data_IF_705966581954
#
_entry.id   IF_705966581954
#
_cell.length_a   1.000
_cell.length_b   1.000
_cell.length_c   1.000
_cell.angle_alpha   90.00
_cell.angle_beta   90.00
_cell.angle_gamma   90.00
#
_symmetry.space_group_name_H-M   'P 1'
#
loop_
_entity.id
_entity.type
_entity.pdbx_description
1 polymer ?
#
# COMPACT_ATOMS: atom_id res chain seq x y z
N UNK A 1 -43.21 -17.78 -13.51
CA UNK A 1 -41.76 -18.49 -13.69
C UNK A 1 -41.19 -17.55 -13.60
N UNK A 2 -40.21 -17.19 -12.76
CA UNK A 2 -39.23 -15.66 -12.27
C UNK A 2 -39.08 -15.58 -11.13
N UNK A 3 -38.98 -15.84 -9.86
CA UNK A 3 -38.81 -15.73 -8.34
C UNK A 3 -37.76 -16.22 -8.05
N UNK A 4 -37.29 -17.40 -7.67
CA UNK A 4 -36.02 -17.89 -7.33
C UNK A 4 -34.81 -17.50 -7.33
N UNK A 5 -34.46 -16.85 -8.53
CA UNK A 5 -33.02 -16.09 -8.55
C UNK A 5 -32.92 -14.89 -7.91
N UNK A 6 -33.80 -13.95 -7.55
CA UNK A 6 -33.69 -12.47 -6.80
C UNK A 6 -33.35 -12.54 -5.28
N UNK A 7 -34.44 -13.77 -4.58
CA UNK A 7 -34.16 -14.33 -3.29
C UNK A 7 -32.76 -14.68 -2.54
N UNK A 8 -32.21 -15.28 -3.49
CA UNK A 8 -31.26 -16.27 -3.20
C UNK A 8 -29.98 -15.10 -3.52
N UNK A 9 -30.09 -14.17 -4.30
CA UNK A 9 -29.44 -12.94 -4.49
C UNK A 9 -29.20 -12.20 -3.14
N UNK A 10 -30.54 -11.49 -2.83
CA UNK A 10 -30.61 -11.35 -1.69
C UNK A 10 -30.25 -11.75 -0.23
N UNK A 11 -30.75 -12.97 -0.13
CA UNK A 11 -29.74 -13.56 0.82
C UNK A 11 -28.84 -13.56 0.76
N UNK A 12 -27.94 -13.72 -0.11
CA UNK A 12 -26.50 -13.83 0.01
C UNK A 12 -25.46 -12.24 0.37
N UNK A 13 -26.16 -11.28 -0.10
CA UNK A 13 -26.17 -9.86 0.21
C UNK A 13 -26.87 -9.76 1.70
N UNK A 14 -27.63 -10.21 1.97
CA UNK A 14 -27.80 -10.27 3.74
C UNK A 14 -26.89 -10.77 4.29
N UNK A 15 -26.28 -11.71 3.60
CA UNK A 15 -25.25 -12.64 4.54
C UNK A 15 -24.25 -11.89 4.81
N UNK A 16 -23.76 -11.46 3.45
CA UNK A 16 -22.57 -10.41 3.36
C UNK A 16 -22.54 -9.24 4.35
N UNK A 17 -24.01 -8.66 3.92
CA UNK A 17 -23.52 -6.86 5.04
C UNK A 17 -23.53 -7.68 6.64
N UNK A 18 -24.14 -8.88 6.68
CA UNK A 18 -24.00 -9.14 8.49
C UNK A 18 -23.09 -9.46 9.08
N UNK A 19 -22.02 -10.21 7.85
CA UNK A 19 -20.65 -10.59 8.10
C UNK A 19 -19.67 -9.44 8.36
N UNK A 20 -20.42 -7.72 7.64
CA UNK A 20 -19.65 -6.69 7.36
C UNK A 20 -20.04 -6.33 8.92
N UNK A 21 -20.73 -6.27 9.05
CA UNK A 21 -21.53 -5.63 10.43
C UNK A 21 -21.07 -6.21 11.65
N UNK A 22 -21.15 -7.71 11.46
CA UNK A 22 -20.50 -8.77 12.92
C UNK A 22 -18.65 -7.94 13.27
N UNK A 23 -18.27 -7.77 11.66
CA UNK A 23 -17.07 -7.26 11.86
C UNK A 23 -16.64 -5.68 12.42
N UNK A 24 -17.15 -5.16 11.83
CA UNK A 24 -17.19 -3.65 12.34
C UNK A 24 -17.33 -3.16 14.10
N UNK A 25 -18.58 -4.49 14.54
CA UNK A 25 -18.80 -5.10 15.94
C UNK A 25 -17.51 -5.42 17.12
N UNK A 26 -17.15 -6.31 16.19
CA UNK A 26 -15.60 -6.50 16.92
C UNK A 26 -14.45 -5.57 17.13
N UNK A 27 -14.42 -4.37 15.76
CA UNK A 27 -13.75 -3.62 15.81
C UNK A 27 -14.14 -2.27 17.17
N UNK A 28 -15.80 -2.26 17.37
CA UNK A 28 -15.84 -1.67 18.24
C UNK A 28 -15.66 -2.27 20.13
N UNK A 29 -16.05 -3.28 19.88
CA UNK A 29 -15.69 -3.92 20.96
C UNK A 29 -14.02 -4.10 21.31
N UNK A 30 -13.05 -3.79 20.17
CA UNK A 30 -11.36 -3.70 20.29
C UNK A 30 -11.22 -2.48 20.76
N UNK A 31 -11.86 -1.26 20.36
CA UNK A 31 -11.43 0.08 20.70
C UNK A 31 -12.36 0.47 22.16
N UNK A 32 -13.26 -0.17 22.57
CA UNK A 32 -13.60 -0.21 24.25
C UNK A 32 -12.69 -0.47 24.58
N UNK A 33 -11.68 -1.49 24.30
CA UNK A 33 -10.52 -2.20 25.31
C UNK A 33 -9.69 -1.35 25.61
N UNK A 34 -9.47 -1.31 27.01
CA UNK A 34 -8.62 -0.32 27.88
C UNK A 34 -7.14 -0.41 26.80
N UNK A 35 -6.55 0.86 26.35
CA UNK A 35 -5.30 0.62 25.23
C UNK A 35 -4.28 0.31 26.24
N UNK A 36 -3.45 -0.59 25.77
CA UNK A 36 -2.24 -1.37 26.54
C UNK A 36 -1.75 0.24 26.92
N UNK A 37 -1.60 0.73 27.87
CA UNK A 37 -1.55 1.98 28.43
C UNK A 37 0.56 1.74 28.74
N UNK A 38 0.82 0.90 28.71
CA UNK A 38 2.42 0.77 28.61
C UNK A 38 3.13 1.18 27.53
N UNK A 39 3.67 2.23 27.08
CA UNK A 39 4.85 1.98 26.20
C UNK A 39 5.58 1.39 26.39
N UNK A 40 5.87 0.37 25.75
CA UNK A 40 6.73 -0.61 25.36
C UNK A 40 7.84 0.32 24.76
N UNK A 41 9.00 0.58 25.35
CA UNK A 41 10.28 1.23 24.61
C UNK A 41 11.12 0.00 24.37
N UNK A 42 10.25 -0.60 23.53
CA UNK A 42 11.54 -1.44 22.74
C UNK A 42 12.76 -1.27 22.04
N UNK A 43 13.80 -1.62 23.41
CA UNK A 43 15.14 -1.07 23.71
C UNK A 43 15.43 -1.97 22.77
N UNK A 44 15.74 -1.14 21.55
CA UNK A 44 16.60 -1.83 20.35
C UNK A 44 17.60 -1.90 20.01
N UNK A 45 18.05 -1.06 21.42
CA UNK A 45 19.63 -1.05 21.51
C UNK A 45 20.36 -1.97 20.69
N UNK A 46 21.37 -2.02 19.43
CA UNK A 46 21.95 -2.88 18.98
C UNK A 46 22.47 -4.35 19.35
N UNK A 47 21.62 -5.23 19.41
CA UNK A 47 22.40 -6.27 20.25
C UNK A 47 23.34 -6.54 18.91
N UNK A 48 24.82 -6.75 19.50
CA UNK A 48 26.25 -7.02 19.08
C UNK A 48 25.84 -8.32 18.28
N UNK A 49 24.68 -9.05 18.25
CA UNK A 49 24.76 -10.23 17.26
C UNK A 49 23.32 -9.68 16.24
N UNK A 50 23.60 -8.66 15.40
CA UNK A 50 22.42 -9.09 14.19
C UNK A 50 22.19 -10.35 13.43
N UNK A 51 21.27 -10.80 14.00
CA UNK A 51 20.47 -11.88 13.84
C UNK A 51 19.99 -12.05 12.59
N UNK A 52 19.79 -11.65 11.46
CA UNK A 52 19.21 -11.57 9.91
C UNK A 52 18.74 -12.38 10.27
N UNK A 53 16.68 -12.16 9.80
CA UNK A 53 15.63 -13.24 10.23
C UNK A 53 16.22 -13.57 9.04
N UNK A 54 15.55 -15.03 9.04
CA UNK A 54 15.79 -16.29 8.47
C UNK A 54 15.30 -16.15 7.21
N UNK A 55 15.59 -15.78 5.64
CA UNK A 55 14.86 -15.81 4.51
C UNK A 55 13.33 -16.85 4.61
N UNK A 56 13.67 -17.88 5.12
CA UNK A 56 11.92 -18.66 5.20
C UNK A 56 11.17 -17.91 5.89
N UNK A 57 11.57 -17.37 7.16
CA UNK A 57 10.50 -16.65 7.97
C UNK A 57 10.14 -15.61 7.72
N UNK A 58 10.94 -14.75 6.72
CA UNK A 58 10.45 -13.57 6.21
C UNK A 58 9.11 -14.10 4.73
N UNK A 59 9.26 -15.06 4.17
CA UNK A 59 8.68 -15.98 3.36
C UNK A 59 7.60 -16.45 3.75
N UNK A 60 7.26 -17.12 4.70
CA UNK A 60 6.28 -17.59 4.91
C UNK A 60 5.33 -17.60 6.07
N UNK A 61 5.79 -16.54 6.70
CA UNK A 61 5.54 -15.88 8.04
C UNK A 61 5.46 -14.77 7.90
N UNK A 62 5.86 -13.80 7.35
CA UNK A 62 6.20 -12.26 7.85
C UNK A 62 5.13 -11.88 6.44
N UNK A 63 5.96 -12.28 5.06
CA UNK A 63 4.97 -11.39 4.00
C UNK A 63 3.59 -11.61 3.74
N UNK A 64 3.21 -13.28 4.43
CA UNK A 64 1.40 -13.64 4.23
C UNK A 64 0.95 -12.65 5.47
N UNK A 65 1.60 -12.06 6.71
CA UNK A 65 1.30 -11.96 7.77
C UNK A 65 1.03 -10.00 7.35
N UNK A 66 2.00 -9.58 6.60
CA UNK A 66 1.52 -8.55 6.37
C UNK A 66 0.70 -7.85 5.28
N UNK A 67 0.56 -8.80 4.53
CA UNK A 67 -0.27 -8.86 2.68
C UNK A 67 -1.38 -8.59 3.52
N UNK A 68 -1.83 -9.15 4.43
CA UNK A 68 -3.18 -9.14 4.93
C UNK A 68 -3.39 -7.58 6.08
N UNK A 69 -2.42 -7.39 6.71
CA UNK A 69 -2.42 -6.39 7.80
C UNK A 69 -2.37 -5.17 7.58
N UNK A 70 -1.57 -4.71 6.41
CA UNK A 70 -2.00 -3.57 5.33
C UNK A 70 -3.28 -3.17 5.71
N UNK A 71 -4.66 -4.23 5.21
CA UNK A 71 -6.05 -3.59 5.55
C UNK A 71 -6.30 -3.19 6.70
N UNK A 72 -5.81 -3.80 7.60
CA UNK A 72 -6.55 -3.29 8.97
C UNK A 72 -5.90 -2.04 8.92
N UNK A 73 -6.82 -0.80 9.33
CA UNK A 73 -6.44 0.60 8.99
C UNK A 73 -6.12 1.11 10.97
N UNK A 74 -7.33 0.31 11.47
CA UNK A 74 -7.25 0.37 13.25
C UNK A 74 -5.60 0.05 13.70
N UNK A 75 -5.29 -1.23 12.84
CA UNK A 75 -3.84 -1.48 13.29
C UNK A 75 -2.44 -0.30 13.00
N UNK A 76 -2.54 0.45 12.48
CA UNK A 76 -1.61 1.54 11.98
C UNK A 76 -0.80 1.59 12.64
N UNK A 77 -0.87 1.71 14.36
CA UNK A 77 0.59 2.00 15.26
C UNK A 77 1.31 0.93 15.24
N UNK A 78 0.38 -1.19 15.15
CA UNK A 78 1.41 -1.52 15.29
C UNK A 78 2.08 -1.91 13.97
N UNK A 79 1.57 -1.34 12.92
CA UNK A 79 2.06 -1.68 11.49
C UNK A 79 3.30 -0.50 11.53
N UNK A 80 2.76 0.97 12.06
CA UNK A 80 4.39 1.32 12.03
C UNK A 80 5.71 0.76 12.72
N UNK A 81 5.59 0.53 14.16
CA UNK A 81 6.29 -0.06 14.97
C UNK A 81 7.00 -1.47 14.35
N UNK A 82 6.39 -2.03 13.99
CA UNK A 82 6.77 -3.34 12.88
C UNK A 82 7.22 -3.12 11.60
N UNK A 83 7.18 -2.39 11.24
CA UNK A 83 7.99 -1.42 9.76
C UNK A 83 9.31 -0.80 9.89
N UNK A 84 9.16 -0.30 11.68
CA UNK A 84 10.55 -0.13 11.98
C UNK A 84 11.44 -0.96 11.98
N UNK A 85 10.94 -2.24 13.41
CA UNK A 85 11.86 -2.73 13.65
C UNK A 85 12.92 -3.77 12.36
N UNK A 86 11.65 -4.33 11.26
CA UNK A 86 12.20 -4.34 10.11
C UNK A 86 13.03 -3.74 9.31
N UNK A 87 12.59 -2.31 9.59
CA UNK A 87 13.97 -1.13 9.00
C UNK A 87 15.25 -1.33 9.36
N UNK A 88 15.20 -1.53 10.55
CA UNK A 88 16.79 -2.06 11.46
C UNK A 88 17.02 -3.20 11.14
N UNK A 89 16.16 -4.39 11.36
CA UNK A 89 16.70 -5.71 10.72
C UNK A 89 16.96 -6.17 9.45
N UNK A 90 16.08 -5.36 8.60
CA UNK A 90 16.04 -5.70 7.18
C UNK A 90 16.50 -4.76 6.13
N UNK A 91 17.00 -3.71 6.59
CA UNK A 91 16.72 -2.24 5.49
C UNK A 91 17.12 -2.51 4.22
N UNK A 92 17.59 -3.63 3.80
CA UNK A 92 18.34 -3.98 2.32
C UNK A 92 17.29 -4.53 1.62
N UNK A 93 16.09 -5.12 2.42
CA UNK A 93 14.88 -5.90 1.68
C UNK A 93 14.02 -5.22 1.33
N UNK A 94 13.42 -4.85 -0.24
CA UNK A 94 12.54 -4.26 -0.58
C UNK A 94 11.44 -4.70 -0.27
N UNK A 95 11.00 -5.49 0.46
CA UNK A 95 9.92 -6.22 0.76
C UNK A 95 9.12 -4.98 2.01
N UNK A 96 10.32 -4.58 2.55
CA UNK A 96 10.44 -4.31 3.78
C UNK A 96 9.13 -2.40 3.15
N UNK A 97 9.90 -1.86 2.41
CA UNK A 97 9.05 -0.75 1.79
C UNK A 97 8.05 -0.95 0.75
N UNK A 98 8.43 -2.31 0.28
CA UNK A 98 6.97 -2.44 -0.85
C UNK A 98 5.55 -2.23 0.18
N UNK A 99 5.46 -2.78 1.47
CA UNK A 99 4.28 -3.25 2.57
C UNK A 99 3.87 -2.46 3.05
N UNK A 100 5.19 -1.32 3.43
CA UNK A 100 4.82 0.01 4.24
C UNK A 100 4.31 0.97 3.02
N UNK A 101 4.84 0.78 1.72
CA UNK A 101 4.05 1.48 0.37
C UNK A 101 2.46 1.42 0.31
N UNK A 102 2.41 -0.19 0.68
CA UNK A 102 0.70 -0.70 0.51
C UNK A 102 0.19 -0.06 1.99
N UNK A 103 0.59 -0.21 3.05
CA UNK A 103 -0.38 0.51 4.41
C UNK A 103 -0.27 2.03 3.67
N UNK A 104 0.40 3.15 3.74
CA UNK A 104 -0.15 4.47 3.53
C UNK A 104 -0.75 4.41 2.10
N UNK A 105 -0.74 4.16 0.59
CA UNK A 105 -1.65 3.84 -0.33
C UNK A 105 -3.31 3.67 -0.07
N UNK A 106 -3.24 2.55 1.12
CA UNK A 106 -4.40 2.45 1.48
C UNK A 106 -5.15 3.58 2.64
N UNK A 107 -4.52 3.99 3.60
CA UNK A 107 -4.63 4.95 4.13
C UNK A 107 -4.99 6.29 3.60
N UNK A 108 -4.12 6.50 2.41
CA UNK A 108 -4.25 7.53 1.20
C UNK A 108 -6.06 7.39 0.30
N UNK A 109 -6.24 6.39 0.19
CA UNK A 109 -8.00 5.79 -0.96
C UNK A 109 -8.69 5.75 0.39
N UNK A 110 -8.64 5.67 1.29
CA UNK A 110 -9.93 5.76 2.93
C UNK A 110 -10.27 7.57 2.97
N UNK A 111 -8.75 8.17 3.23
CA UNK A 111 -8.67 9.64 3.80
C UNK A 111 -9.57 11.02 1.96
N UNK A 112 -9.01 10.23 0.84
CA UNK A 112 -9.92 10.89 -0.71
C UNK A 112 -10.74 10.42 -0.53
N UNK A 113 -11.43 9.15 -0.28
CA UNK A 113 -12.94 8.84 -0.48
C UNK A 113 -13.57 9.26 0.43
N UNK A 114 -13.50 9.53 1.64
CA UNK A 114 -13.85 10.53 2.76
C UNK A 114 -14.07 11.81 2.26
N UNK A 115 -12.66 12.53 1.71
CA UNK A 115 -12.59 13.96 1.22
C UNK A 115 -13.55 14.10 0.28
N UNK A 116 -13.90 13.19 -1.00
CA UNK A 116 -14.94 13.32 -1.99
C UNK A 116 -16.51 13.20 -1.56
N UNK A 117 -16.46 12.22 -0.06
CA UNK A 117 -18.37 12.11 0.48
C UNK A 117 -18.54 13.95 1.13
N UNK A 118 -17.57 14.43 2.05
CA UNK A 118 -17.68 15.24 3.08
C UNK A 118 -16.92 16.48 2.62
N UNK A 119 -16.34 16.41 1.32
CA UNK A 119 -16.15 17.81 0.23
C UNK A 119 -15.23 19.01 1.92
N UNK A 120 -14.46 18.21 2.72
CA UNK A 120 -13.54 18.90 3.18
C UNK A 120 -11.95 19.19 3.09
N UNK A 121 -11.42 19.95 3.02
CA UNK A 121 -9.91 20.20 2.51
C UNK A 121 -9.14 19.31 3.34
N UNK A 122 -9.59 18.82 4.75
CA UNK A 122 -8.53 18.22 5.91
C UNK A 122 -7.99 16.87 4.96
N UNK A 123 -9.24 15.90 5.23
CA UNK A 123 -9.20 14.69 4.39
C UNK A 123 -8.34 14.53 3.33
N UNK A 124 -8.58 15.36 2.55
CA UNK A 124 -8.11 15.67 1.39
C UNK A 124 -6.37 15.82 1.39
N UNK A 125 -6.07 16.58 2.47
CA UNK A 125 -4.54 16.89 2.51
C UNK A 125 -3.84 15.87 3.27
N UNK A 126 -4.79 15.00 4.35
CA UNK A 126 -4.45 13.97 4.64
C UNK A 126 -3.84 12.81 3.80
N UNK A 127 -5.43 12.60 2.86
CA UNK A 127 -5.15 11.65 1.71
C UNK A 127 -3.12 11.82 0.71
N UNK A 128 -3.02 12.91 0.50
CA UNK A 128 -1.96 13.31 -0.43
C UNK A 128 -0.93 13.66 0.62
N UNK A 129 -0.86 13.73 1.88
CA UNK A 129 0.41 13.39 3.09
C UNK A 129 0.76 11.70 2.81
N UNK A 130 -0.13 10.90 3.23
CA UNK A 130 -0.57 9.19 2.64
C UNK A 130 0.52 8.80 1.28
N UNK A 131 -0.23 9.70 0.54
CA UNK A 131 0.13 9.36 -0.81
C UNK A 131 2.09 9.74 -1.04
N UNK A 132 2.18 10.73 -0.52
CA UNK A 132 3.47 10.98 -0.83
C UNK A 132 4.30 9.90 0.64
N UNK A 133 4.12 9.68 1.35
CA UNK A 133 4.70 8.41 2.68
C UNK A 133 4.63 7.44 1.44
N UNK A 134 3.85 6.76 1.41
CA UNK A 134 3.92 5.71 0.29
C UNK A 134 5.06 6.13 -1.10
N UNK A 135 4.83 6.72 -1.63
CA UNK A 135 5.77 7.02 -2.02
C UNK A 135 7.30 7.38 -2.23
N UNK A 136 7.69 7.73 -1.08
CA UNK A 136 8.83 7.79 -0.22
C UNK A 136 9.33 5.80 0.04
N UNK A 137 8.64 5.24 0.78
CA UNK A 137 8.83 3.92 1.24
C UNK A 137 9.19 3.07 -0.30
N UNK A 138 8.32 3.60 -0.99
CA UNK A 138 8.27 2.03 -2.36
C UNK A 138 9.41 3.03 -3.05
N UNK A 139 9.93 4.16 -2.96
CA UNK A 139 10.78 5.07 -3.37
C UNK A 139 12.25 3.96 -3.03
N UNK A 140 12.01 4.07 -1.52
CA UNK A 140 13.58 3.25 -1.10
C UNK A 140 13.36 1.97 -1.26
N UNK A 141 12.04 1.26 -1.05
CA UNK A 141 12.45 0.10 -1.87
C UNK A 141 12.78 -0.58 -3.44
N UNK A 142 12.40 0.50 -4.33
CA UNK A 142 13.01 0.44 -6.00
C UNK A 142 14.26 0.54 -6.11
N UNK A 143 15.20 1.66 -4.79
CA UNK A 143 16.43 1.92 -4.83
C UNK A 143 17.66 0.59 -4.85
N UNK A 144 16.53 -0.28 -3.78
CA UNK A 144 17.48 -1.91 -3.76
C UNK A 144 17.30 -2.74 -4.89
N UNK A 145 16.35 -2.68 -5.67
CA UNK A 145 16.07 -3.63 -6.51
C UNK A 145 17.60 -3.34 -8.15
N UNK A 146 17.64 -1.99 -7.97
CA UNK A 146 18.90 -1.91 -9.22
C UNK A 146 18.01 -1.56 -10.56
N UNK A 147 18.45 -1.88 -11.52
CA UNK A 147 17.89 -1.37 -12.73
C UNK A 147 17.46 -2.46 -13.72
N UNK A 148 17.18 -3.82 -13.06
CA UNK A 148 16.86 -4.89 -14.10
C UNK A 148 16.33 -5.65 -12.82
N UNK A 149 15.40 -6.04 -12.46
CA UNK A 149 14.53 -6.51 -11.58
C UNK A 149 14.51 -7.87 -11.99
N UNK A 150 14.95 -8.98 -10.90
CA UNK A 150 14.98 -10.51 -11.65
C UNK A 150 14.09 -11.29 -10.56
N UNK A 151 13.85 -11.25 -9.78
CA UNK A 151 13.34 -11.75 -8.79
C UNK A 151 11.64 -11.08 -7.82
N UNK A 152 11.29 -11.94 -8.14
CA UNK A 152 9.77 -12.35 -7.46
C UNK A 152 8.99 -10.71 -7.09
N UNK A 153 10.18 -10.95 -5.66
CA UNK A 153 10.14 -9.45 -4.77
C UNK A 153 10.24 -8.41 -5.62
N UNK A 154 11.75 -8.24 -6.27
CA UNK A 154 12.09 -7.24 -6.85
C UNK A 154 10.95 -6.49 -8.10
N UNK A 155 10.35 -7.35 -8.87
CA UNK A 155 8.86 -7.25 -10.02
C UNK A 155 8.06 -6.62 -9.21
N UNK A 156 7.56 -7.43 -7.67
CA UNK A 156 6.62 -6.58 -7.00
C UNK A 156 6.93 -5.02 -6.77
N UNK A 157 8.21 -4.73 -6.47
CA UNK A 157 8.32 -3.59 -5.70
C UNK A 157 8.22 -2.60 -7.39
N UNK A 158 8.78 -2.61 -8.40
CA UNK A 158 8.66 -1.54 -9.26
C UNK A 158 7.39 -1.66 -9.88
N UNK A 159 6.84 -2.76 -10.36
CA UNK A 159 5.18 -3.21 -10.21
C UNK A 159 4.43 -2.18 -9.36
N UNK A 160 4.52 -1.95 -8.16
CA UNK A 160 3.72 -1.17 -7.11
C UNK A 160 4.71 0.02 -6.99
N UNK A 161 5.57 0.39 -7.46
CA UNK A 161 6.18 2.01 -7.75
C UNK A 161 5.43 2.53 -8.81
N UNK A 162 5.48 1.59 -9.96
CA UNK A 162 4.57 2.06 -11.66
C UNK A 162 2.77 2.49 -11.14
N UNK A 163 2.74 1.82 -10.20
CA UNK A 163 1.08 1.52 -9.96
C UNK A 163 0.81 2.87 -9.18
N UNK A 164 1.52 3.01 -7.98
CA UNK A 164 1.59 4.58 -7.23
C UNK A 164 1.85 5.51 -8.29
N UNK A 165 2.86 5.17 -8.87
CA UNK A 165 3.40 6.69 -10.15
C UNK A 165 1.67 7.15 -10.68
N UNK A 166 0.96 6.16 -11.46
CA UNK A 166 -0.14 6.24 -12.08
C UNK A 166 -1.42 6.52 -11.00
N UNK A 167 -1.80 6.26 -10.01
CA UNK A 167 -2.51 6.47 -8.71
C UNK A 167 -2.75 7.92 -8.66
N UNK A 168 -1.19 8.25 -8.18
CA UNK A 168 -1.01 9.76 -7.47
C UNK A 168 -1.52 10.58 -8.77
N UNK A 169 -0.99 10.54 -10.01
CA UNK A 169 -1.61 11.44 -11.07
C UNK A 169 -2.80 11.41 -11.45
N UNK A 170 -3.57 10.38 -11.25
CA UNK A 170 -5.32 10.29 -11.38
C UNK A 170 -5.57 11.03 -10.15
N UNK A 171 -5.45 11.03 -8.69
CA UNK A 171 -5.65 11.89 -7.49
C UNK A 171 -5.23 13.11 -7.98
N UNK A 172 -4.30 13.71 -8.69
CA UNK A 172 -4.04 15.21 -9.05
C UNK A 172 -5.03 15.75 -10.02
N UNK A 173 -5.46 15.08 -11.03
CA UNK A 173 -6.22 14.97 -12.13
C UNK A 173 -7.92 15.19 -11.45
N UNK A 174 -7.78 14.03 -10.78
CA UNK A 174 -9.58 14.12 -10.25
C UNK A 174 -9.57 15.32 -9.36
N UNK A 175 -8.62 16.11 -8.78
CA UNK A 175 -8.81 17.13 -8.02
C UNK A 175 -8.65 18.39 -8.46
N UNK A 176 -8.32 18.43 -9.79
CA UNK A 176 -8.07 19.85 -10.22
C UNK A 176 -6.47 20.24 -10.15
N UNK A 177 -5.34 19.18 -9.23
CA UNK A 177 -4.45 20.18 -9.01
C UNK A 177 -3.41 19.59 -10.17
N UNK A 178 -2.77 21.04 -10.07
CA UNK A 178 -1.74 20.37 -11.75
C UNK A 178 -0.23 19.70 -10.79
N UNK A 179 -0.51 18.76 -11.67
CA UNK A 179 0.74 17.95 -11.83
C UNK A 179 1.76 18.29 -11.56
N UNK A 180 2.90 17.90 -10.36
CA UNK A 180 4.39 18.38 -10.12
C UNK A 180 5.19 17.46 -11.29
N UNK A 181 5.94 18.42 -11.77
CA UNK A 181 6.75 18.10 -12.58
C UNK A 181 7.48 17.11 -12.58
N UNK A 182 8.36 16.97 -11.22
CA UNK A 182 9.21 16.03 -10.72
C UNK A 182 8.17 14.68 -10.45
N UNK A 183 6.68 14.69 -10.32
CA UNK A 183 6.55 13.46 -10.42
C UNK A 183 6.42 13.21 -11.75
N UNK A 184 6.10 13.71 -13.16
CA UNK A 184 6.58 13.66 -13.94
C UNK A 184 7.38 12.86 -14.79
N UNK A 185 8.46 13.01 -13.94
CA UNK A 185 10.15 12.38 -14.07
C UNK A 185 9.83 10.96 -13.51
N UNK A 186 9.32 10.85 -12.19
CA UNK A 186 8.95 9.52 -11.58
C UNK A 186 8.63 8.52 -12.53
N UNK A 187 7.07 8.92 -12.83
CA UNK A 187 6.96 8.25 -13.68
C UNK A 187 7.36 7.76 -15.10
N UNK A 188 8.34 8.52 -16.14
CA UNK A 188 9.34 7.99 -17.00
C UNK A 188 10.18 6.89 -16.13
N UNK A 189 10.81 7.38 -15.41
CA UNK A 189 11.72 6.48 -14.41
C UNK A 189 11.11 5.05 -14.00
N UNK A 190 9.59 5.22 -13.46
CA UNK A 190 8.99 4.09 -13.84
C UNK A 190 8.54 3.33 -14.73
N UNK A 191 8.73 4.11 -16.05
CA UNK A 191 8.50 3.03 -17.33
C UNK A 191 9.52 2.33 -17.77
N UNK A 192 10.60 2.93 -17.55
CA UNK A 192 11.94 2.65 -17.70
C UNK A 192 11.94 1.73 -17.18
N UNK A 193 12.10 1.21 -15.61
CA UNK A 193 12.12 0.08 -14.50
C UNK A 193 11.20 -0.97 -15.21
N UNK A 194 10.08 -0.70 -15.70
CA UNK A 194 9.33 -1.56 -15.69
C UNK A 194 9.51 -2.45 -17.48
N UNK A 195 10.32 -2.04 -18.30
CA UNK A 195 10.53 -2.39 -19.66
C UNK A 195 11.08 -3.66 -19.97
N UNK A 196 12.42 -3.88 -18.79
CA UNK A 196 12.98 -5.16 -18.76
C UNK A 196 12.14 -5.93 -18.67
N UNK A 197 10.41 -5.92 -17.86
CA UNK A 197 9.92 -7.15 -17.03
C UNK A 197 8.30 -6.83 -17.78
N UNK A 198 8.55 -6.65 -18.74
CA UNK A 198 7.20 -6.12 -19.44
C UNK A 198 6.30 -7.24 -20.11
N UNK A 199 6.93 -8.45 -20.24
CA UNK A 199 6.72 -9.95 -20.47
C UNK A 199 5.54 -10.50 -19.41
N UNK A 200 5.59 -9.90 -18.61
CA UNK A 200 4.58 -10.34 -17.42
C UNK A 200 3.36 -9.36 -17.78
N UNK A 201 2.29 -9.75 -18.37
CA UNK A 201 0.68 -9.23 -18.31
C UNK A 201 0.19 -7.98 -17.39
N UNK A 202 0.49 -8.20 -16.41
CA UNK A 202 0.07 -7.28 -15.20
C UNK A 202 1.13 -5.82 -15.52
N UNK A 203 2.39 -6.16 -15.49
CA UNK A 203 3.43 -5.20 -15.61
C UNK A 203 3.22 -4.32 -16.94
N UNK A 204 2.70 -5.15 -17.94
CA UNK A 204 2.75 -4.66 -19.13
C UNK A 204 1.39 -3.57 -18.98
N UNK A 205 0.32 -4.08 -18.39
CA UNK A 205 -0.85 -2.84 -18.10
C UNK A 205 -0.72 -1.94 -17.71
N UNK A 206 0.64 -2.01 -16.49
CA UNK A 206 0.60 -0.86 -15.62
C UNK A 206 1.57 0.04 -16.64
N UNK A 207 2.58 -0.57 -17.28
CA UNK A 207 3.56 0.54 -18.52
C UNK A 207 3.09 1.05 -19.34
N UNK A 208 1.49 0.43 -19.78
CA UNK A 208 0.79 1.20 -20.82
C UNK A 208 0.06 2.49 -20.65
N UNK A 209 -0.38 2.04 -19.51
CA UNK A 209 -1.08 3.12 -18.59
C UNK A 209 -0.37 4.29 -18.29
N UNK A 210 0.98 4.30 -18.20
CA UNK A 210 1.44 5.20 -17.64
C UNK A 210 2.09 5.95 -19.34
N UNK A 211 2.59 4.97 -19.61
CA UNK A 211 2.93 5.59 -20.89
C UNK A 211 2.11 6.47 -21.97
N UNK A 212 0.63 5.99 -21.86
CA UNK A 212 -0.32 6.80 -22.19
C UNK A 212 -0.80 8.15 -21.20
N UNK A 213 -0.54 7.58 -20.10
CA UNK A 213 -0.80 9.49 -19.50
C UNK A 213 0.20 10.66 -19.63
N UNK A 214 1.74 10.02 -19.84
CA UNK A 214 2.66 10.80 -20.17
C UNK A 214 2.70 11.51 -21.85
N UNK A 215 1.73 10.60 -22.74
CA UNK A 215 1.33 11.45 -24.06
C UNK A 215 0.74 12.47 -23.90
N UNK A 216 -0.02 12.09 -23.01
CA UNK A 216 -1.28 13.29 -22.70
C UNK A 216 -0.39 14.79 -22.26
N UNK A 217 0.54 14.49 -21.58
CA UNK A 217 1.37 15.68 -20.97
C UNK A 217 2.30 16.61 -22.24
N UNK A 218 2.66 15.70 -22.96
CA UNK A 218 3.32 16.39 -23.74
C UNK A 218 2.14 17.26 -24.80
#
# INVERSE_FOLDING_TARGET
KGDGNVDTILEKQQQRLRGEVDFIQKCVELLKTEPISTVYELNLNKSKTEKIIPFGDLKNGFDPMLRRLVFLPLAQENMELMFEILHRLESKNPLVGYHQAKMHDVLAQIQLVIASVVNEPEPRKKGFEQLSKAMKAIGGAVKLVGDIPEKAVEKAAVHRFGHLCYTIHRSYRSYDIPVPGDHLQRMQKAVSLLEPIAADPKIQKIQAKLLYVLSEEK
#
